data_IF_557989252068
#
_entry.id   IF_557989252068
#
_cell.length_a   1.000
_cell.length_b   1.000
_cell.length_c   1.000
_cell.angle_alpha   90.00
_cell.angle_beta   90.00
_cell.angle_gamma   90.00
#
_symmetry.space_group_name_H-M   'P 1'
#
loop_
_entity.id
_entity.type
_entity.pdbx_description
1 polymer ?
#
# COMPACT_ATOMS: atom_id res chain seq x y z
N UNK A 1 -5.15 5.27 -4.31
CA UNK A 1 -4.84 4.26 -3.11
C UNK A 1 -5.84 3.22 -2.95
N UNK A 2 -5.40 2.34 -2.60
CA UNK A 2 -6.20 1.00 -2.62
C UNK A 2 -5.79 -0.38 -1.20
N UNK A 3 -6.65 -0.56 -0.22
CA UNK A 3 -6.12 -1.21 0.94
C UNK A 3 -7.20 -2.36 0.56
N UNK A 4 -6.56 -3.58 0.54
CA UNK A 4 -6.88 -4.86 0.49
C UNK A 4 -7.38 -5.26 1.82
N UNK A 5 -8.23 -5.96 1.92
CA UNK A 5 -8.71 -6.60 3.44
C UNK A 5 -9.56 -8.43 2.67
N UNK A 6 -8.97 -9.04 3.59
CA UNK A 6 -9.52 -9.96 3.54
C UNK A 6 -10.63 -10.41 4.95
N UNK A 7 -11.72 -9.87 4.97
CA UNK A 7 -12.71 -9.96 6.40
C UNK A 7 -13.50 -10.92 6.43
N UNK A 8 -13.37 -12.31 5.70
CA UNK A 8 -14.09 -13.39 5.52
C UNK A 8 -13.70 -14.41 6.59
N UNK A 9 -14.80 -15.47 7.10
CA UNK A 9 -14.26 -16.05 8.40
C UNK A 9 -14.96 -17.30 7.36
N UNK A 10 -13.98 -18.48 7.15
CA UNK A 10 -14.69 -19.86 7.02
C UNK A 10 -15.29 -20.21 8.56
N UNK A 11 -16.40 -20.16 7.94
CA UNK A 11 -17.05 -21.13 8.61
C UNK A 11 -17.53 -22.56 8.45
N UNK A 12 -17.11 -23.79 9.47
CA UNK A 12 -17.22 -24.82 9.70
C UNK A 12 -18.13 -25.43 8.55
N UNK A 13 -19.24 -24.50 7.86
CA UNK A 13 -20.39 -25.15 7.19
C UNK A 13 -20.12 -24.75 5.74
N UNK A 14 -18.87 -23.59 5.45
CA UNK A 14 -18.90 -23.11 4.18
C UNK A 14 -19.06 -21.77 4.82
N UNK A 15 -18.47 -20.86 3.19
CA UNK A 15 -18.30 -19.28 3.21
C UNK A 15 -19.61 -18.75 3.18
N UNK A 16 -20.56 -18.20 3.78
CA UNK A 16 -22.02 -17.33 3.68
C UNK A 16 -21.43 -15.70 3.18
N UNK A 17 -20.45 -15.98 2.02
CA UNK A 17 -20.19 -14.91 1.76
C UNK A 17 -21.55 -13.64 1.43
N UNK A 18 -22.62 -14.08 0.74
CA UNK A 18 -23.87 -13.38 0.55
C UNK A 18 -24.34 -12.48 1.29
N UNK A 19 -24.06 -13.34 2.70
CA UNK A 19 -24.49 -12.92 3.88
C UNK A 19 -23.30 -11.75 4.66
N UNK A 20 -22.39 -11.79 4.79
CA UNK A 20 -21.34 -11.47 5.36
C UNK A 20 -20.91 -9.91 4.45
N UNK A 21 -20.73 -10.05 3.13
CA UNK A 21 -19.83 -8.92 2.56
C UNK A 21 -21.16 -7.85 2.81
N UNK A 22 -22.81 -8.00 2.69
CA UNK A 22 -23.58 -6.22 3.55
C UNK A 22 -23.32 -5.84 4.42
N UNK A 23 -23.16 -6.82 5.52
CA UNK A 23 -23.23 -6.26 6.74
C UNK A 23 -21.37 -5.81 6.98
N UNK A 24 -19.89 -6.29 6.55
CA UNK A 24 -19.00 -5.71 6.97
C UNK A 24 -19.07 -4.23 6.02
N UNK A 25 -19.63 -4.07 4.98
CA UNK A 25 -19.79 -3.00 3.89
C UNK A 25 -20.58 -1.87 4.99
N UNK A 26 -21.57 -2.50 5.48
CA UNK A 26 -22.23 -1.02 6.31
C UNK A 26 -21.76 -0.92 7.48
N UNK A 27 -20.74 -1.93 8.30
CA UNK A 27 -19.86 -1.96 9.74
C UNK A 27 -18.88 -0.51 9.39
N UNK A 28 -18.26 -0.85 7.96
CA UNK A 28 -17.47 -0.22 7.65
C UNK A 28 -17.65 1.30 7.30
N UNK A 29 -18.93 1.21 6.45
CA UNK A 29 -19.82 2.84 5.91
C UNK A 29 -20.12 3.72 6.94
N UNK A 30 -20.76 2.53 8.27
CA UNK A 30 -20.79 3.46 9.09
C UNK A 30 -19.61 4.09 10.45
N UNK A 31 -18.71 3.57 10.49
CA UNK A 31 -17.58 3.53 11.32
C UNK A 31 -17.28 5.06 10.02
N UNK A 32 -16.88 4.90 9.02
CA UNK A 32 -16.03 5.68 8.37
C UNK A 32 -16.84 7.29 8.02
N UNK A 33 -18.41 7.27 8.29
CA UNK A 33 -19.35 8.18 8.82
C UNK A 33 -19.73 8.59 10.01
N UNK A 34 -18.89 8.25 10.84
CA UNK A 34 -18.73 8.57 12.57
C UNK A 34 -17.63 9.41 12.22
N UNK A 35 -16.68 9.15 11.80
CA UNK A 35 -15.68 9.91 11.57
C UNK A 35 -14.86 10.87 11.02
N UNK A 36 -15.98 11.70 10.50
CA UNK A 36 -16.34 13.04 10.25
C UNK A 36 -15.22 13.60 9.52
N UNK A 37 -13.88 13.41 8.86
CA UNK A 37 -12.41 13.92 8.47
C UNK A 37 -12.34 12.94 6.78
N UNK A 38 -11.95 14.68 6.11
CA UNK A 38 -11.67 14.78 5.29
C UNK A 38 -10.96 13.73 4.06
N UNK A 39 -11.58 12.43 3.88
CA UNK A 39 -10.91 11.04 3.13
C UNK A 39 -12.33 10.68 2.47
N UNK A 40 -12.29 11.04 1.33
CA UNK A 40 -13.54 10.43 0.43
C UNK A 40 -13.17 8.56 0.18
N UNK A 41 -13.76 7.98 0.35
CA UNK A 41 -13.47 6.50 0.13
C UNK A 41 -14.68 5.86 -0.64
N UNK A 42 -14.10 4.61 -1.17
CA UNK A 42 -15.54 3.61 -1.60
C UNK A 42 -15.22 2.43 -1.30
N UNK A 43 -16.11 1.45 -1.04
CA UNK A 43 -16.38 0.04 -0.50
C UNK A 43 -16.60 -0.34 -1.62
N UNK A 44 -15.16 -1.86 -2.51
CA UNK A 44 -16.04 -2.87 -3.15
C UNK A 44 -15.48 -4.26 -2.77
N UNK A 45 -16.22 -5.32 -3.41
CA UNK A 45 -15.48 -6.34 -3.53
C UNK A 45 -15.51 -6.59 -4.76
N UNK A 46 -13.98 -7.41 -4.66
CA UNK A 46 -12.99 -7.03 -6.16
C UNK A 46 -12.49 -8.74 -5.35
N UNK A 47 -12.38 -9.45 -6.52
CA UNK A 47 -11.45 -10.50 -6.55
C UNK A 47 -9.93 -10.01 -7.20
N UNK A 48 -8.81 -9.49 -6.44
CA UNK A 48 -7.53 -9.80 -6.73
C UNK A 48 -6.72 -10.14 -7.46
N UNK A 49 -6.96 -11.74 -7.13
CA UNK A 49 -6.32 -13.09 -7.45
C UNK A 49 -5.28 -13.13 -6.77
N UNK A 50 -5.69 -12.03 -5.06
CA UNK A 50 -4.18 -12.60 -4.01
C UNK A 50 -5.01 -13.26 -3.01
N UNK A 51 -4.50 -14.57 -2.67
CA UNK A 51 -4.71 -15.86 -1.85
C UNK A 51 -6.21 -16.59 -2.78
N UNK A 52 -6.25 -17.70 -2.32
CA UNK A 52 -6.98 -18.43 -2.93
C UNK A 52 -8.22 -18.39 -4.13
N UNK A 53 -7.99 -17.02 -4.76
CA UNK A 53 -9.21 -16.64 -5.24
C UNK A 53 -10.71 -16.34 -4.33
N UNK A 54 -10.56 -15.69 -3.29
CA UNK A 54 -11.78 -15.39 -2.37
C UNK A 54 -12.11 -14.36 -2.66
N UNK A 55 -13.34 -13.32 -2.49
CA UNK A 55 -13.22 -12.42 -2.68
C UNK A 55 -12.96 -11.66 -1.97
N UNK A 56 -12.31 -9.99 -1.72
CA UNK A 56 -11.77 -9.58 -0.54
C UNK A 56 -12.47 -7.88 -0.71
N UNK A 57 -12.35 -7.31 0.34
CA UNK A 57 -12.85 -5.82 0.42
C UNK A 57 -11.76 -4.86 0.22
N UNK A 58 -12.01 -4.07 -0.91
CA UNK A 58 -10.88 -3.23 -1.71
C UNK A 58 -11.67 -1.73 -0.73
N UNK A 59 -10.33 -1.45 -0.18
CA UNK A 59 -10.81 -0.09 0.30
C UNK A 59 -10.21 1.20 -0.63
N UNK A 60 -11.01 1.78 -1.44
CA UNK A 60 -10.23 3.01 -1.98
C UNK A 60 -10.23 3.83 -1.53
N UNK A 61 -9.48 4.57 -1.82
CA UNK A 61 -9.53 6.39 -0.63
C UNK A 61 -9.02 7.08 -1.78
N UNK A 62 -10.21 7.86 -2.40
CA UNK A 62 -10.11 8.93 -2.88
C UNK A 62 -9.71 10.30 -2.34
N UNK A 63 -9.13 10.52 -2.83
CA UNK A 63 -8.35 12.30 -2.64
C UNK A 63 -7.19 12.52 -3.70
N UNK A 64 -6.32 13.80 -3.98
CA UNK A 64 -5.41 13.31 -4.54
C UNK A 64 -4.06 13.29 -4.08
N UNK A 65 -4.08 12.13 -3.63
CA UNK A 65 -3.14 11.12 -3.56
C UNK A 65 -2.95 9.97 -4.34
N UNK A 66 -4.12 9.76 -5.16
CA UNK A 66 -4.21 8.97 -6.23
C UNK A 66 -3.73 8.82 -7.57
N UNK A 67 -3.44 10.54 -7.70
CA UNK A 67 -2.81 11.30 -8.96
C UNK A 67 -1.22 11.45 -9.25
N UNK A 68 -0.90 11.16 -7.94
CA UNK A 68 0.71 11.74 -7.72
C UNK A 68 1.10 10.08 -8.13
N UNK A 69 0.97 8.69 -8.70
CA UNK A 69 1.39 8.08 -9.71
C UNK A 69 1.26 8.23 -11.36
N UNK A 70 0.56 8.91 -11.31
CA UNK A 70 -0.43 9.34 -12.45
C UNK A 70 0.42 10.63 -13.53
N UNK A 71 0.86 11.54 -12.43
CA UNK A 71 1.97 12.23 -13.09
C UNK A 71 2.97 12.85 -12.86
N UNK A 72 3.79 12.30 -13.80
CA UNK A 72 5.74 12.23 -13.87
C UNK A 72 5.91 13.04 -14.17
N UNK A 73 5.32 14.38 -14.30
CA UNK A 73 5.97 15.60 -14.45
C UNK A 73 6.05 16.63 -13.12
N UNK A 74 5.21 16.44 -12.07
CA UNK A 74 5.21 17.29 -11.11
C UNK A 74 6.75 16.40 -9.95
N UNK A 75 7.42 15.97 -10.24
CA UNK A 75 8.88 15.21 -9.34
C UNK A 75 9.90 16.55 -8.99
N UNK A 76 9.66 17.81 -9.29
CA UNK A 76 10.22 18.87 -8.79
C UNK A 76 9.99 19.41 -7.17
N UNK A 77 8.60 19.02 -6.54
CA UNK A 77 8.47 19.44 -5.70
C UNK A 77 7.79 18.70 -4.95
N UNK A 78 8.67 17.43 -4.40
CA UNK A 78 8.55 16.19 -3.63
C UNK A 78 8.65 17.34 -2.02
N UNK A 79 9.63 17.71 -2.12
CA UNK A 79 9.93 19.24 -0.87
C UNK A 79 8.79 19.62 -0.43
N UNK A 80 8.17 20.57 -0.92
CA UNK A 80 7.35 20.91 -0.17
C UNK A 80 5.98 20.14 0.42
N UNK A 81 6.14 19.04 0.20
CA UNK A 81 4.70 18.01 0.13
C UNK A 81 5.06 17.03 1.29
N UNK A 82 6.24 16.74 1.68
CA UNK A 82 6.53 15.41 2.35
C UNK A 82 6.34 15.79 4.01
N UNK A 83 6.39 16.76 4.11
CA UNK A 83 5.71 16.97 5.96
C UNK A 83 3.80 17.05 5.86
N UNK A 84 3.82 17.30 4.97
CA UNK A 84 2.27 17.50 4.78
C UNK A 84 1.67 15.67 4.40
N UNK A 85 2.59 15.35 3.69
CA UNK A 85 2.67 13.76 3.19
C UNK A 85 2.52 12.89 4.60
N UNK A 86 3.59 13.59 5.01
CA UNK A 86 4.14 12.79 6.30
C UNK A 86 2.45 12.68 7.65
N UNK A 87 2.06 13.73 7.76
CA UNK A 87 0.74 13.79 8.43
C UNK A 87 -0.41 13.08 7.66
N UNK A 88 -0.33 13.26 6.37
CA UNK A 88 -1.52 12.42 5.67
C UNK A 88 -1.17 11.01 5.80
N UNK A 89 -0.05 10.59 6.29
CA UNK A 89 0.45 9.06 6.17
C UNK A 89 0.14 8.38 7.41
N UNK A 90 0.36 9.44 8.82
CA UNK A 90 0.00 8.78 9.83
C UNK A 90 -1.30 8.88 9.92
N UNK A 91 -2.48 9.46 9.63
CA UNK A 91 -3.89 9.08 8.94
C UNK A 91 -4.31 8.34 8.69
N UNK A 92 -3.38 7.41 7.14
CA UNK A 92 -3.66 6.40 6.80
C UNK A 92 -3.16 5.28 7.30
N UNK A 93 -2.20 5.62 8.16
CA UNK A 93 -1.62 4.43 9.07
C UNK A 93 -2.86 4.43 9.86
N UNK A 94 -3.44 5.40 10.75
CA UNK A 94 -3.90 5.26 11.60
C UNK A 94 -5.30 4.05 11.72
N UNK A 95 -5.95 4.36 10.15
CA UNK A 95 -7.02 3.67 9.80
C UNK A 95 -6.37 2.33 9.28
N UNK A 96 -5.30 2.23 8.56
CA UNK A 96 -4.89 0.52 8.61
C UNK A 96 -5.06 0.23 9.88
N UNK A 97 -4.57 0.60 11.06
CA UNK A 97 -3.95 0.06 12.33
C UNK A 97 -5.23 -0.84 12.62
N UNK A 98 -6.18 0.54 12.40
CA UNK A 98 -7.75 0.36 13.17
C UNK A 98 -8.55 -1.21 12.29
N UNK A 99 -8.52 -0.88 10.58
CA UNK A 99 -8.82 -1.89 9.79
C UNK A 99 -8.24 -3.48 10.38
N UNK A 100 -6.72 -3.41 10.30
CA UNK A 100 -6.09 -4.93 10.99
C UNK A 100 -6.67 -5.11 12.26
N UNK A 101 -7.29 -4.57 13.21
CA UNK A 101 -7.65 -4.81 14.29
C UNK A 101 -8.93 -5.51 13.77
N UNK A 102 -9.75 -5.34 12.83
CA UNK A 102 -10.92 -6.56 12.71
C UNK A 102 -10.88 -7.35 12.18
N UNK A 103 -10.14 -7.07 10.62
CA UNK A 103 -9.72 -8.03 9.46
C UNK A 103 -8.01 -7.97 9.32
N UNK A 104 -8.09 -8.94 8.83
CA UNK A 104 -6.28 -9.22 8.23
C UNK A 104 -6.66 -8.47 6.81
N UNK A 105 -5.60 -7.53 6.76
CA UNK A 105 -5.07 -6.78 5.60
C UNK A 105 -4.16 -7.94 5.08
N UNK A 106 -4.19 -7.82 3.70
CA UNK A 106 -3.27 -9.04 2.86
C UNK A 106 -2.78 -7.82 1.29
N UNK A 107 -3.23 -6.86 1.57
CA UNK A 107 -2.34 -5.95 0.95
C UNK A 107 -2.16 -4.28 1.68
N UNK A 108 -1.06 -3.71 1.28
CA UNK A 108 -0.95 -2.39 1.94
C UNK A 108 -0.47 -1.79 0.19
N UNK A 109 -1.02 -0.21 0.43
CA UNK A 109 -1.29 0.68 -0.65
C UNK A 109 0.51 0.74 -0.87
N UNK A 110 0.76 0.91 -2.03
CA UNK A 110 2.18 0.95 -2.74
C UNK A 110 2.50 2.75 -1.95
N UNK A 111 1.71 3.40 -2.21
CA UNK A 111 1.76 4.93 -1.52
C UNK A 111 2.20 4.61 -0.11
N UNK A 112 2.41 3.97 0.76
CA UNK A 112 2.47 3.84 1.93
C UNK A 112 4.04 2.78 1.74
N UNK A 113 4.03 1.96 1.78
CA UNK A 113 5.06 1.34 1.04
C UNK A 113 6.23 2.07 0.32
N UNK A 114 5.96 3.33 -0.46
CA UNK A 114 7.04 4.47 -0.81
C UNK A 114 7.33 5.25 0.66
N UNK A 115 6.16 5.24 1.72
CA UNK A 115 6.78 6.34 2.38
C UNK A 115 7.53 5.57 3.65
N UNK A 116 7.52 3.98 4.00
CA UNK A 116 8.25 3.40 4.37
C UNK A 116 9.90 3.27 3.68
N UNK A 117 9.66 3.22 2.66
CA UNK A 117 10.87 3.04 2.23
C UNK A 117 11.80 4.54 2.34
N UNK A 118 11.15 5.50 2.03
CA UNK A 118 11.90 6.70 2.47
C UNK A 118 12.48 7.00 3.69
N UNK A 119 11.54 6.49 4.69
CA UNK A 119 12.03 6.44 6.25
C UNK A 119 13.17 5.28 6.27
N UNK A 120 12.98 4.12 5.51
CA UNK A 120 14.63 3.47 5.85
C UNK A 120 15.42 4.16 4.85
N UNK A 121 15.39 4.83 4.19
CA UNK A 121 16.87 5.74 3.60
C UNK A 121 17.28 6.31 4.34
N UNK A 122 16.44 7.08 5.04
CA UNK A 122 17.02 8.17 5.59
C UNK A 122 17.52 7.46 7.57
N UNK A 123 16.48 6.23 7.90
CA UNK A 123 17.19 5.82 9.16
C UNK A 123 18.31 4.71 9.28
N UNK A 124 18.40 3.73 7.81
CA UNK A 124 19.38 2.79 7.53
C UNK A 124 20.38 2.78 6.71
N UNK A 125 20.04 3.97 5.63
CA UNK A 125 21.21 4.42 5.10
C UNK A 125 21.98 6.10 5.04
N UNK A 126 21.37 6.54 5.92
CA UNK A 126 21.68 7.95 6.54
C UNK A 126 21.49 9.12 5.26
N UNK A 127 20.26 8.89 4.13
CA UNK A 127 20.38 9.40 3.24
C UNK A 127 19.43 10.68 3.55
N UNK A 128 19.49 11.82 3.24
CA UNK A 128 18.71 13.08 3.43
C UNK A 128 17.64 12.84 1.90
N UNK A 129 16.30 12.21 2.27
CA UNK A 129 15.06 12.08 1.65
C UNK A 129 15.09 13.24 0.53
N UNK A 130 15.33 14.61 1.20
CA UNK A 130 15.16 15.26 -0.18
C UNK A 130 15.87 15.54 -0.97
N UNK A 131 17.92 14.44 -0.82
CA UNK A 131 18.35 14.50 -2.26
C UNK A 131 17.77 13.01 -3.34
N UNK A 132 16.75 12.60 -2.56
CA UNK A 132 16.45 11.49 -3.55
C UNK A 132 15.17 12.44 -5.02
N UNK A 133 15.18 11.75 -5.71
CA UNK A 133 14.02 11.90 -7.11
C UNK A 133 13.61 10.63 -6.99
N UNK A 134 12.11 10.32 -7.36
CA UNK A 134 11.21 9.10 -7.65
C UNK A 134 11.64 9.04 -8.92
N UNK A 135 12.06 7.87 -9.33
CA UNK A 135 11.41 7.60 -11.15
C UNK A 135 10.76 7.06 -11.22
N UNK A 136 10.16 5.43 -11.26
CA UNK A 136 9.44 4.66 -11.11
C UNK A 136 8.85 3.89 -10.16
N UNK A 137 7.71 3.44 -9.87
CA UNK A 137 7.53 2.19 -9.87
C UNK A 137 7.24 0.42 -10.63
N UNK A 138 7.21 -0.45 -10.10
CA UNK A 138 6.52 -1.47 -11.35
C UNK A 138 6.18 -2.53 -10.44
N UNK A 139 5.00 -2.49 -10.64
CA UNK A 139 3.98 -3.62 -9.89
C UNK A 139 4.12 -4.69 -10.19
N UNK A 140 4.97 -5.05 -11.06
CA UNK A 140 5.21 -7.10 -10.97
C UNK A 140 7.00 -7.28 -11.14
N UNK A 141 7.12 -7.06 -9.70
CA UNK A 141 8.89 -7.69 -9.37
C UNK A 141 8.31 -9.07 -9.13
N UNK A 142 9.41 -10.23 -10.09
CA UNK A 142 9.17 -11.46 -10.14
C UNK A 142 10.03 -11.81 -8.37
N UNK A 143 9.37 -12.05 -7.52
CA UNK A 143 10.13 -12.99 -6.18
C UNK A 143 10.20 -14.12 -6.50
N UNK A 144 11.78 -14.86 -6.31
CA UNK A 144 12.12 -16.21 -6.54
C UNK A 144 11.59 -16.80 -5.48
N UNK A 145 11.26 -17.64 -5.76
CA UNK A 145 9.77 -18.58 -5.43
C UNK A 145 10.47 -18.92 -4.01
N UNK A 146 9.68 -18.92 -2.82
CA UNK A 146 10.10 -20.40 -1.77
C UNK A 146 8.59 -20.45 -1.37
N UNK A 147 8.40 -21.95 -2.22
CA UNK A 147 7.76 -23.21 -1.79
C UNK A 147 6.28 -22.30 -1.07
N UNK A 148 5.26 -23.52 -1.73
CA UNK A 148 3.89 -23.39 -1.19
C UNK A 148 2.99 -22.04 -2.30
N UNK A 149 2.08 -22.96 -3.01
CA UNK A 149 1.35 -22.30 -4.17
C UNK A 149 0.07 -21.28 -3.55
N UNK A 150 0.55 -20.19 -2.89
CA UNK A 150 -0.59 -19.18 -2.20
C UNK A 150 0.49 -18.21 -2.89
N UNK A 151 0.00 -17.50 -3.76
CA UNK A 151 0.83 -16.13 -4.90
C UNK A 151 0.43 -15.10 -3.94
N UNK A 152 0.11 -14.41 -2.87
CA UNK A 152 0.37 -13.03 -2.53
C UNK A 152 1.17 -12.55 -2.34
N UNK A 153 2.23 -13.00 -2.00
CA UNK A 153 3.62 -11.83 -2.47
C UNK A 153 3.83 -11.49 -3.92
N UNK A 154 2.88 -9.92 -4.04
CA UNK A 154 3.35 -8.99 -5.31
C UNK A 154 4.51 -8.29 -4.32
N UNK A 155 5.95 -8.11 -5.25
CA UNK A 155 6.32 -7.05 -4.72
C UNK A 155 6.52 -6.17 -5.68
N UNK A 156 7.05 -4.91 -5.09
CA UNK A 156 6.91 -3.44 -5.87
C UNK A 156 8.37 -3.02 -5.96
N UNK A 157 8.88 -2.64 -7.40
CA UNK A 157 10.03 -2.58 -7.58
C UNK A 157 10.26 -1.20 -7.80
N UNK A 158 10.50 -0.41 -6.84
CA UNK A 158 11.12 1.28 -6.45
C UNK A 158 12.21 1.91 -7.12
N UNK A 159 12.17 2.70 -8.03
CA UNK A 159 13.32 3.11 -8.59
C UNK A 159 13.43 4.29 -8.11
N UNK A 160 14.56 5.07 -7.73
CA UNK A 160 14.79 6.63 -7.07
C UNK A 160 16.69 6.65 -7.26
N UNK A 161 16.83 7.87 -7.43
CA UNK A 161 18.45 8.14 -7.61
C UNK A 161 18.34 9.51 -6.83
N UNK A 162 19.48 9.80 -6.55
CA UNK A 162 20.50 10.89 -5.70
C UNK A 162 21.14 11.44 -7.14
N UNK A 163 22.03 12.54 -7.14
CA UNK A 163 22.69 13.32 -7.74
C UNK A 163 24.09 11.93 -8.55
N UNK A 164 24.31 11.17 -7.56
CA UNK A 164 25.09 10.25 -8.41
C UNK A 164 24.88 8.96 -8.18
N UNK A 165 23.72 8.26 -7.46
CA UNK A 165 23.47 6.94 -7.69
C UNK A 165 22.18 6.68 -7.70
N UNK A 166 21.82 5.43 -8.55
CA UNK A 166 20.46 5.15 -8.54
C UNK A 166 20.21 3.89 -7.66
N UNK A 167 18.93 3.94 -6.84
CA UNK A 167 19.07 3.46 -6.04
C UNK A 167 17.64 2.13 -6.80
N UNK A 168 17.61 0.81 -7.00
CA UNK A 168 16.25 -0.05 -6.92
C UNK A 168 16.05 -0.75 -5.87
N UNK A 169 15.17 -0.93 -5.28
CA UNK A 169 14.48 -1.38 -3.83
C UNK A 169 13.14 -2.53 -4.23
N UNK A 170 13.59 -3.68 -3.70
CA UNK A 170 12.16 -4.14 -4.10
C UNK A 170 11.12 -4.39 -3.07
N UNK A 171 9.92 -4.02 -2.54
CA UNK A 171 9.39 -4.34 -1.47
C UNK A 171 8.26 -5.00 -1.45
N UNK A 172 7.98 -6.26 -0.82
CA UNK A 172 7.00 -7.20 -0.69
C UNK A 172 5.37 -6.15 -0.05
N UNK A 173 4.33 -6.94 -0.22
CA UNK A 173 3.19 -6.40 0.68
C UNK A 173 3.02 -6.08 1.95
N UNK A 174 3.90 -7.65 2.72
CA UNK A 174 3.93 -6.97 4.18
C UNK A 174 4.93 -5.99 4.52
N UNK A 175 5.77 -4.84 3.56
CA UNK A 175 6.47 -4.46 4.21
C UNK A 175 7.82 -4.66 3.96
N UNK A 176 8.39 -5.53 3.75
CA UNK A 176 9.49 -6.45 3.63
C UNK A 176 10.29 -6.23 2.49
N UNK A 177 11.37 -5.66 2.65
CA UNK A 177 12.61 -5.18 1.54
C UNK A 177 13.31 -6.62 1.23
N UNK A 178 12.96 -7.35 -0.02
CA UNK A 178 13.49 -8.13 -0.22
C UNK A 178 14.26 -8.51 -1.50
N UNK A 179 14.72 -7.29 -2.14
CA UNK A 179 16.04 -7.02 -3.11
C UNK A 179 16.48 -5.75 -3.04
N UNK A 180 17.54 -5.31 -3.55
CA UNK A 180 18.33 -4.49 -3.15
C UNK A 180 19.48 -4.11 -4.34
N UNK A 181 19.33 -3.12 -5.02
CA UNK A 181 20.28 -2.85 -5.94
C UNK A 181 20.65 -1.26 -6.02
N UNK A 182 22.05 -0.56 -6.28
CA UNK A 182 22.52 0.52 -6.85
C UNK A 182 23.79 0.25 -7.82
N UNK A 183 23.65 1.74 -8.46
CA UNK A 183 24.77 1.68 -9.32
C UNK A 183 24.94 3.43 -9.51
N UNK A 184 26.26 3.96 -9.59
CA UNK A 184 26.07 5.31 -10.12
C UNK A 184 26.44 5.95 -11.56
N UNK A 185 26.40 6.81 -11.44
CA UNK A 185 25.88 7.17 -12.92
C UNK A 185 26.80 8.39 -13.39
#
# INVERSE_FOLDING_TARGET
MEIIVNPYKDSGRGVDWDEQTPKIISEMNLYFSQNKETLNFSLLETDHGTSADWPTITITIGGGIGALFIIPEAHKRIRESFEEWKRIGNEITSLITWIASKYPVVAYPKELLFFDLLEWFETELGIDVNELEFISVDDEFPIPDKRYGMSIDKAYLFTLKNKKVVYQIAIQNDREIIWKHSYEI
#
